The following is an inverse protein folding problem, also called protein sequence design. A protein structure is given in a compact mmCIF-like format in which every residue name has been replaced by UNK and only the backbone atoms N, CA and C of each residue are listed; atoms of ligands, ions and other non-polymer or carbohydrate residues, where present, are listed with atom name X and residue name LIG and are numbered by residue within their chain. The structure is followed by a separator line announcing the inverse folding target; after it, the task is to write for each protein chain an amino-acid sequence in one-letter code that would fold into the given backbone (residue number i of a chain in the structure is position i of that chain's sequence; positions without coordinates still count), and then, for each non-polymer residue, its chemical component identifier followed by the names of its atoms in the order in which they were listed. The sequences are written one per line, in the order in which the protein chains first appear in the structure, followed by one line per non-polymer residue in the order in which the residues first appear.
data_IF_276414175769
#
_entry.id   IF_276414175769
#
_cell.length_a   1.000
_cell.length_b   1.000
_cell.length_c   1.000
_cell.angle_alpha   90.00
_cell.angle_beta   90.00
_cell.angle_gamma   90.00
#
_symmetry.space_group_name_H-M   'P 1'
#
loop_
_entity.id
_entity.type
_entity.pdbx_description
1 polymer ?
#
# COMPACT_ATOMS: atom_id res chain seq x y z
N UNK A 1 3.08 14.58 -26.59
CA UNK A 1 4.14 15.39 -26.68
C UNK A 1 4.97 14.57 -26.28
N UNK A 2 6.50 14.78 -27.28
CA UNK A 2 8.04 14.07 -26.82
C UNK A 2 8.25 14.76 -25.88
N UNK A 3 9.19 14.36 -24.72
CA UNK A 3 9.40 15.02 -23.99
C UNK A 3 11.42 14.85 -24.36
N UNK A 4 11.88 15.92 -24.32
CA UNK A 4 13.57 16.38 -24.70
C UNK A 4 14.16 16.76 -23.65
N UNK A 5 15.47 16.14 -23.82
CA UNK A 5 16.35 16.49 -22.63
C UNK A 5 16.41 18.19 -22.31
N UNK A 6 16.40 18.51 -21.06
CA UNK A 6 16.48 19.60 -20.71
C UNK A 6 14.77 20.34 -20.93
N UNK A 7 13.76 19.61 -21.10
CA UNK A 7 12.58 20.34 -20.46
C UNK A 7 12.47 19.91 -18.99
N UNK A 8 11.64 21.34 -18.95
CA UNK A 8 11.03 21.31 -17.81
C UNK A 8 9.74 20.67 -17.47
N UNK A 9 9.51 19.68 -16.59
CA UNK A 9 8.40 18.52 -16.55
C UNK A 9 7.88 18.85 -15.47
N UNK A 10 6.57 18.92 -14.82
CA UNK A 10 5.51 18.95 -13.28
C UNK A 10 5.31 17.72 -13.93
N UNK A 11 5.15 16.53 -12.88
CA UNK A 11 4.33 15.53 -12.65
C UNK A 11 3.61 15.31 -11.25
N UNK A 12 1.89 14.86 -12.14
CA UNK A 12 1.02 14.87 -11.14
C UNK A 12 0.40 13.59 -11.25
N UNK A 13 1.31 12.80 -9.91
CA UNK A 13 1.22 11.82 -9.82
C UNK A 13 -0.13 10.84 -9.25
N UNK A 14 -0.86 11.85 -8.56
CA UNK A 14 -2.46 11.81 -8.19
C UNK A 14 -3.36 12.05 -9.38
N UNK A 15 -3.94 12.56 -10.43
CA UNK A 15 -4.52 12.89 -11.13
C UNK A 15 -3.75 11.94 -12.60
N UNK A 16 -2.37 11.38 -12.33
CA UNK A 16 -1.93 10.86 -13.86
C UNK A 16 -1.80 11.86 -14.81
N UNK A 17 -1.25 13.38 -14.66
CA UNK A 17 -1.02 14.25 -15.85
C UNK A 17 0.61 14.68 -15.85
N UNK A 18 0.83 14.55 -16.49
CA UNK A 18 2.39 15.09 -16.97
C UNK A 18 2.42 16.63 -17.80
N UNK A 19 2.59 17.39 -17.51
CA UNK A 19 2.59 18.76 -17.86
C UNK A 19 4.39 19.06 -18.65
N UNK A 20 4.43 19.38 -19.96
CA UNK A 20 5.60 19.93 -20.14
C UNK A 20 6.16 21.10 -20.40
N UNK A 21 6.99 21.78 -19.78
CA UNK A 21 7.66 23.29 -19.98
C UNK A 21 6.19 24.13 -19.03
N UNK A 22 5.69 23.72 -18.04
CA UNK A 22 4.61 24.44 -17.24
C UNK A 22 4.16 25.99 -17.44
N UNK A 23 3.23 26.30 -17.65
CA UNK A 23 3.27 28.02 -17.31
C UNK A 23 3.49 28.54 -16.28
N UNK A 24 3.77 29.83 -15.91
CA UNK A 24 3.95 29.88 -14.50
C UNK A 24 2.65 29.68 -13.87
N UNK A 25 1.44 30.57 -14.32
CA UNK A 25 -0.06 29.83 -13.73
C UNK A 25 -0.01 28.72 -13.55
N UNK A 26 0.13 27.78 -14.23
CA UNK A 26 0.03 26.66 -13.96
C UNK A 26 1.21 26.14 -12.64
N UNK A 27 2.16 26.10 -12.85
CA UNK A 27 3.04 25.95 -11.65
C UNK A 27 2.66 26.71 -10.34
N UNK A 28 1.90 28.01 -10.18
CA UNK A 28 1.47 28.54 -8.90
C UNK A 28 0.28 28.02 -8.73
N UNK A 29 -0.60 27.15 -9.44
CA UNK A 29 -1.68 26.10 -9.29
C UNK A 29 -1.61 24.99 -8.82
N UNK A 30 -0.56 24.49 -9.09
CA UNK A 30 0.28 23.45 -8.34
C UNK A 30 0.62 23.16 -7.49
N UNK A 31 1.30 24.68 -6.98
CA UNK A 31 2.11 25.04 -5.52
C UNK A 31 0.97 25.32 -4.92
N UNK A 32 -0.18 25.51 -4.99
CA UNK A 32 -1.14 25.65 -4.23
C UNK A 32 -1.48 23.92 -3.69
N UNK A 33 -1.37 23.39 -4.77
CA UNK A 33 -2.65 22.04 -4.21
C UNK A 33 -1.33 21.56 -3.61
N UNK A 34 -0.04 21.28 -3.99
CA UNK A 34 1.03 20.96 -2.59
C UNK A 34 1.10 21.23 -1.70
N UNK A 35 0.76 22.52 -1.00
CA UNK A 35 0.69 23.33 0.18
C UNK A 35 -0.39 22.74 0.78
N UNK A 36 -1.53 22.27 0.02
CA UNK A 36 -2.85 22.13 1.06
C UNK A 36 -2.47 20.57 1.08
N UNK A 37 -2.11 19.60 0.25
CA UNK A 37 -1.56 18.29 0.88
C UNK A 37 -0.64 18.23 1.79
N UNK A 38 0.33 19.52 1.76
CA UNK A 38 1.49 19.15 3.33
C UNK A 38 0.47 19.92 4.72
N UNK A 39 -0.45 20.71 4.77
CA UNK A 39 -1.19 21.14 5.37
C UNK A 39 -2.34 20.25 6.30
N UNK A 40 -2.50 19.19 4.96
CA UNK A 40 -3.43 18.15 5.10
C UNK A 40 -2.51 17.03 6.08
N UNK A 41 -1.36 16.55 5.54
CA UNK A 41 -0.56 15.46 5.89
C UNK A 41 0.00 15.85 7.44
N UNK A 42 0.33 17.03 7.54
CA UNK A 42 0.29 17.77 8.97
C UNK A 42 -0.61 17.34 9.97
N UNK A 43 -1.88 17.85 9.45
CA UNK A 43 -3.19 17.76 10.57
C UNK A 43 -3.65 16.05 10.80
N UNK A 44 -2.99 15.24 9.93
CA UNK A 44 -3.39 13.81 9.69
C UNK A 44 -1.93 12.99 11.19
N UNK A 45 -1.16 13.70 10.89
CA UNK A 45 -0.21 13.44 11.75
C UNK A 45 -0.45 14.00 13.17
N UNK A 46 -1.10 15.21 13.25
CA UNK A 46 -1.51 15.22 14.71
C UNK A 46 -2.82 14.55 15.37
N UNK A 47 -3.16 13.63 14.74
CA UNK A 47 -4.58 13.35 15.28
C UNK A 47 -4.27 11.49 14.83
N UNK A 48 -2.89 11.04 14.29
CA UNK A 48 -2.79 9.70 14.23
C UNK A 48 -2.38 8.96 15.48
N UNK A 49 -2.36 9.18 16.38
CA UNK A 49 -2.01 9.20 18.08
C UNK A 49 -2.96 9.25 18.87
N UNK A 50 -4.52 9.41 18.18
CA UNK A 50 -5.45 9.86 18.98
C UNK A 50 -5.99 8.65 19.24
N UNK A 51 -7.12 8.00 20.06
CA UNK A 51 -7.61 7.41 20.00
C UNK A 51 -9.18 7.14 19.03
N UNK A 52 -9.22 6.14 18.30
CA UNK A 52 -10.60 6.19 17.28
C UNK A 52 -12.16 5.79 17.72
N UNK A 53 -12.45 6.96 18.26
CA UNK A 53 -13.41 6.90 19.14
C UNK A 53 -15.37 7.48 18.30
N UNK A 54 -16.11 6.80 18.57
CA UNK A 54 -17.46 7.18 17.77
C UNK A 54 -17.96 7.95 18.36
N UNK A 55 -18.85 9.00 17.57
CA UNK A 55 -19.76 9.89 18.50
C UNK A 55 -20.49 9.27 19.83
N UNK A 56 -20.44 8.25 20.10
CA UNK A 56 -21.59 7.18 21.01
C UNK A 56 -20.74 6.89 21.94
N UNK A 57 -19.28 6.90 21.52
CA UNK A 57 -18.42 7.09 22.59
C UNK A 57 -17.36 5.07 22.62
N UNK A 58 -18.12 4.68 21.54
CA UNK A 58 -17.24 3.50 21.41
C UNK A 58 -15.71 3.81 20.77
N UNK A 59 -15.12 2.97 21.16
CA UNK A 59 -13.55 2.64 20.59
C UNK A 59 -13.46 1.95 19.53
N UNK A 60 -12.83 1.99 18.38
CA UNK A 60 -12.82 1.12 17.20
C UNK A 60 -10.85 0.97 16.77
N UNK A 61 -10.72 -0.26 16.95
CA UNK A 61 -9.45 -0.49 16.40
C UNK A 61 -9.41 -0.26 14.99
N UNK A 62 -8.31 0.56 14.28
CA UNK A 62 -7.69 1.06 13.05
C UNK A 62 -6.34 -0.39 12.84
N UNK A 63 -6.72 -0.90 11.61
CA UNK A 63 -6.03 -1.48 11.24
C UNK A 63 -5.64 -1.45 9.85
N UNK A 64 -4.35 -1.45 9.44
CA UNK A 64 -3.84 -1.73 7.85
C UNK A 64 -4.18 -2.69 7.09
N UNK A 65 -4.49 -2.42 5.71
CA UNK A 65 -3.91 -3.24 5.16
C UNK A 65 -2.49 -3.49 4.08
N UNK A 66 -2.37 -4.92 4.46
CA UNK A 66 -0.70 -4.93 3.93
C UNK A 66 -0.70 -5.90 2.82
N UNK A 67 0.19 -5.89 1.73
CA UNK A 67 0.54 -6.31 0.75
C UNK A 67 1.96 -6.79 0.60
N UNK A 68 2.83 -6.13 1.24
CA UNK A 68 4.26 -6.73 0.99
C UNK A 68 4.82 -6.46 2.66
N UNK A 69 6.06 -6.68 2.81
CA UNK A 69 7.09 -6.46 4.35
C UNK A 69 7.17 -5.58 4.62
N UNK A 70 7.85 -4.69 2.82
CA UNK A 70 7.79 -2.90 3.30
C UNK A 70 7.16 -2.38 3.64
N UNK A 71 5.80 -2.84 3.71
CA UNK A 71 4.86 -2.04 4.39
C UNK A 71 4.12 -1.88 5.60
N UNK A 72 5.35 -2.50 6.30
CA UNK A 72 4.97 -2.87 8.15
C UNK A 72 5.59 -1.87 8.32
N UNK A 73 6.56 -1.00 8.00
CA UNK A 73 6.95 0.36 8.71
C UNK A 73 6.21 1.37 8.41
N UNK A 74 5.43 1.62 7.41
CA UNK A 74 4.28 2.60 7.62
C UNK A 74 3.26 2.56 8.15
N UNK A 75 2.78 1.31 8.48
CA UNK A 75 1.53 0.85 9.84
C UNK A 75 1.80 1.41 10.56
N UNK A 76 3.49 1.28 11.44
CA UNK A 76 3.25 1.93 12.76
C UNK A 76 3.69 3.19 12.23
N UNK A 77 4.00 3.89 11.73
CA UNK A 77 4.44 5.23 11.66
C UNK A 77 2.67 5.59 11.27
N UNK A 78 1.87 5.68 10.75
CA UNK A 78 0.86 5.91 10.90
C UNK A 78 -0.50 6.05 12.17
N UNK A 79 0.34 5.15 12.92
CA UNK A 79 -0.48 4.49 14.38
C UNK A 79 -1.30 3.55 14.28
N UNK A 80 -1.48 2.81 13.11
CA UNK A 80 -2.21 1.63 12.71
C UNK A 80 -2.29 0.54 14.37
N UNK A 81 -3.30 -0.12 14.74
CA UNK A 81 -3.14 -1.14 15.87
C UNK A 81 -3.12 -2.12 14.99
N UNK A 82 -1.89 -2.59 14.41
CA UNK A 82 -1.78 -3.59 14.01
C UNK A 82 -2.49 -3.96 12.10
N UNK A 83 -2.06 -5.14 11.97
CA UNK A 83 -2.55 -5.31 10.19
C UNK A 83 -3.49 -6.09 10.31
N UNK A 84 -5.11 -5.51 9.52
CA UNK A 84 -6.49 -6.09 9.50
C UNK A 84 -6.48 -6.75 7.89
N UNK A 85 -5.30 -7.00 7.51
CA UNK A 85 -5.33 -7.55 6.39
C UNK A 85 -4.35 -7.67 5.82
N UNK A 86 -3.02 -8.79 6.14
CA UNK A 86 -2.25 -9.33 4.78
C UNK A 86 -2.97 -9.71 3.83
N UNK A 87 -2.81 -9.24 2.52
CA UNK A 87 -3.06 -10.04 1.49
C UNK A 87 -1.75 -11.32 0.68
N UNK A 88 -1.97 -12.43 1.13
CA UNK A 88 -0.75 -13.67 0.72
C UNK A 88 -0.94 -13.55 -0.61
N UNK A 89 -1.50 -13.29 -1.74
CA UNK A 89 -1.58 -13.34 -3.05
C UNK A 89 -0.40 -12.97 -3.83
N UNK A 90 -0.22 -11.84 -3.02
CA UNK A 90 1.07 -11.20 -4.01
C UNK A 90 2.52 -12.26 -3.55
N UNK A 91 2.50 -12.93 -2.51
CA UNK A 91 3.75 -13.94 -2.67
C UNK A 91 3.54 -15.42 -3.47
N UNK A 92 2.38 -15.25 -4.14
CA UNK A 92 1.99 -15.98 -5.53
C UNK A 92 2.24 -15.22 -6.93
N UNK A 93 1.64 -14.59 -7.00
CA UNK A 93 1.82 -13.67 -8.06
C UNK A 93 2.74 -13.13 -8.32
N UNK A 94 3.99 -12.59 -7.79
CA UNK A 94 5.48 -12.11 -8.00
C UNK A 94 6.59 -13.37 -8.81
N UNK A 95 6.15 -14.44 -8.04
CA UNK A 95 7.09 -15.49 -8.49
C UNK A 95 6.33 -16.47 -9.64
N UNK A 96 7.28 -17.26 -10.45
CA UNK A 96 7.25 -18.06 -11.47
C UNK A 96 6.77 -19.69 -10.91
N UNK A 97 6.86 -20.07 -9.98
CA UNK A 97 6.87 -21.10 -9.12
C UNK A 97 6.04 -20.70 -7.16
N UNK A 98 4.56 -21.61 -7.30
CA UNK A 98 4.42 -21.43 -6.43
C UNK A 98 5.06 -21.13 -4.76
N UNK A 99 5.21 -20.33 -3.86
CA UNK A 99 5.76 -20.72 -2.75
C UNK A 99 5.57 -22.07 -2.08
N UNK A 100 6.54 -22.99 -1.66
CA UNK A 100 6.44 -23.73 -0.63
C UNK A 100 6.45 -23.27 0.88
N UNK A 101 6.08 -23.94 1.85
CA UNK A 101 5.58 -23.58 3.18
C UNK A 101 6.48 -23.19 4.17
N UNK A 102 7.69 -23.37 3.68
CA UNK A 102 8.96 -22.66 3.96
C UNK A 102 8.78 -21.22 3.69
N UNK A 103 8.54 -20.85 2.29
CA UNK A 103 9.13 -19.54 1.95
C UNK A 103 7.70 -19.01 2.78
N UNK A 104 6.56 -19.48 2.77
CA UNK A 104 5.18 -18.60 3.48
C UNK A 104 5.40 -18.83 4.62
N UNK A 105 6.22 -19.50 5.65
CA UNK A 105 6.22 -19.50 7.08
C UNK A 105 7.02 -18.55 6.99
N UNK A 106 7.74 -18.54 6.92
CA UNK A 106 8.98 -16.68 6.57
C UNK A 106 8.77 -15.76 6.07
N UNK A 107 7.73 -15.78 5.28
CA UNK A 107 7.14 -14.42 4.94
C UNK A 107 6.65 -13.63 5.97
N UNK A 108 5.74 -15.00 6.98
CA UNK A 108 4.55 -14.23 7.51
C UNK A 108 4.83 -14.26 8.91
N UNK A 109 6.26 -14.55 9.24
CA UNK A 109 6.73 -14.96 10.63
C UNK A 109 7.49 -12.97 10.52
N UNK A 110 8.24 -12.73 9.30
CA UNK A 110 8.46 -11.89 9.34
C UNK A 110 7.59 -10.62 9.97
N UNK A 111 6.32 -10.63 9.21
CA UNK A 111 5.56 -9.39 9.07
C UNK A 111 5.15 -9.48 10.54
N UNK A 112 4.47 -10.73 11.16
CA UNK A 112 4.26 -10.69 12.52
C UNK A 112 5.63 -10.53 13.34
N UNK A 113 6.65 -10.32 13.47
CA UNK A 113 7.66 -9.81 13.80
C UNK A 113 7.63 -8.60 14.26
N UNK A 114 7.70 -7.73 12.79
CA UNK A 114 7.33 -6.60 12.42
C UNK A 114 6.95 -5.60 12.86
N UNK A 115 5.45 -6.43 12.98
CA UNK A 115 4.19 -5.81 13.77
C UNK A 115 3.97 -5.92 15.33
N UNK A 116 5.01 -6.85 15.70
CA UNK A 116 4.46 -7.49 17.16
C UNK A 116 4.93 -5.71 18.26
N UNK A 117 4.37 -5.92 19.43
CA UNK A 117 2.98 -6.65 19.56
C UNK A 117 1.73 -6.87 18.94
N UNK A 118 1.60 -5.77 18.08
CA UNK A 118 0.27 -5.80 17.30
C UNK A 118 0.11 -7.32 16.85
N UNK A 119 -1.97 -7.07 16.47
CA UNK A 119 -2.27 -8.34 15.64
C UNK A 119 -1.72 -8.18 14.54
N UNK A 120 -1.81 -9.64 13.61
CA UNK A 120 -1.38 -9.88 12.20
C UNK A 120 -2.85 -10.68 11.33
N UNK A 121 -3.40 -10.08 11.02
CA UNK A 121 -4.48 -11.25 10.35
C UNK A 121 -4.17 -11.29 9.10
N UNK A 122 -3.72 -12.59 8.56
CA UNK A 122 -3.50 -13.41 7.69
C UNK A 122 -4.68 -14.05 6.35
N UNK A 123 -5.09 -12.94 5.27
CA UNK A 123 -5.93 -13.81 4.36
C UNK A 123 -5.58 -15.18 4.17
N UNK A 124 -6.13 -16.13 3.73
CA UNK A 124 -5.46 -17.07 3.10
C UNK A 124 -5.78 -16.89 1.84
N UNK A 125 -5.44 -17.87 0.84
CA UNK A 125 -4.95 -17.53 -0.62
C UNK A 125 -6.15 -16.88 -1.16
N UNK A 126 -6.78 -16.22 -1.80
CA UNK A 126 -8.02 -15.70 -2.24
C UNK A 126 -7.91 -15.31 -4.36
N UNK A 127 -7.14 -15.97 -4.86
CA UNK A 127 -6.85 -15.77 -6.26
C UNK A 127 -7.82 -16.91 -6.81
N UNK A 128 -8.45 -15.99 -8.06
CA UNK A 128 -9.33 -16.98 -9.15
C UNK A 128 -8.12 -17.84 -10.14
N UNK A 129 -8.87 -19.16 -10.37
CA UNK A 129 -8.12 -20.14 -11.13
C UNK A 129 -7.42 -19.25 -12.34
N UNK A 130 -8.42 -18.36 -13.05
CA UNK A 130 -7.76 -17.58 -14.10
C UNK A 130 -6.42 -17.38 -13.95
N UNK A 131 -5.96 -16.51 -12.84
CA UNK A 131 -4.94 -16.44 -12.20
C UNK A 131 -3.79 -17.02 -11.84
N UNK A 132 -3.56 -18.16 -11.40
CA UNK A 132 -3.29 -18.80 -10.92
C UNK A 132 -2.82 -19.67 -12.15
N UNK A 133 -3.81 -19.72 -13.43
CA UNK A 133 -3.14 -20.44 -14.59
C UNK A 133 -1.81 -20.21 -14.96
N UNK A 134 -1.63 -18.74 -15.32
CA UNK A 134 -0.72 -17.75 -15.75
C UNK A 134 0.64 -18.21 -14.69
N UNK A 135 0.25 -18.16 -13.77
CA UNK A 135 1.60 -18.36 -13.02
C UNK A 135 2.17 -19.54 -12.74
N UNK A 136 1.61 -20.73 -13.37
CA UNK A 136 2.15 -22.00 -13.41
C UNK A 136 1.72 -22.77 -14.47
N UNK A 137 1.75 -22.11 -15.61
CA UNK A 137 1.80 -22.99 -16.73
C UNK A 137 0.33 -24.17 -16.47
N UNK A 138 -0.83 -23.71 -17.90
CA UNK A 138 -1.76 -24.76 -17.61
C UNK A 138 -1.72 -26.28 -17.28
N UNK A 139 -0.98 -26.83 -16.91
CA UNK A 139 -0.90 -28.42 -17.15
C UNK A 139 -1.21 -28.79 -15.70
N UNK A 140 -1.44 -28.04 -14.52
CA UNK A 140 -1.74 -28.90 -12.84
C UNK A 140 -2.66 -28.51 -12.47
N UNK A 141 -3.67 -27.76 -12.84
CA UNK A 141 -4.58 -26.99 -11.68
C UNK A 141 -6.34 -27.78 -11.60
N UNK A 142 -6.35 -28.75 -12.57
CA UNK A 142 -7.72 -29.26 -12.88
C UNK A 142 -7.38 -30.93 -11.97
N UNK A 143 -8.07 -31.54 -11.40
CA UNK A 143 -8.53 -32.93 -11.23
C UNK A 143 -9.28 -33.31 -12.29
#
# INVERSE_FOLDING_TARGET
PQIETGDYVLLDGYNGVVVVNPTDQTLFEYGQLEKEQEDLAAKLTEIKDSPAITLDGHEIMLSANVEQISDTAAVLECGACGVGLFRTEYLFLERKTLPDEEVQALSYTRVAQAIAPEPVIFRTLDIGADKIGHAIGESRLLP
#
